data_IF_077581442392
#
_entry.id   IF_077581442392
#
_cell.length_a   1.000
_cell.length_b   1.000
_cell.length_c   1.000
_cell.angle_alpha   90.00
_cell.angle_beta   90.00
_cell.angle_gamma   90.00
#
_symmetry.space_group_name_H-M   'P 1'
#
loop_
_entity.id
_entity.type
_entity.pdbx_description
1 polymer ?
#
# COMPACT_ATOMS: atom_id res chain seq x y z
N UNK A 1 -11.77 -9.01 20.46
CA UNK A 1 -11.94 -7.58 19.61
C UNK A 1 -12.63 -7.60 18.63
N UNK A 2 -13.49 -7.08 18.08
CA UNK A 2 -14.81 -7.28 16.81
C UNK A 2 -13.15 -7.47 15.73
N UNK A 3 -13.85 -8.85 15.00
CA UNK A 3 -12.91 -8.95 14.33
C UNK A 3 -12.91 -7.51 12.97
N UNK A 4 -11.53 -7.32 12.69
CA UNK A 4 -11.49 -6.51 11.70
C UNK A 4 -12.04 -7.37 9.90
N UNK A 5 -13.01 -6.10 9.26
CA UNK A 5 -13.52 -6.73 8.05
C UNK A 5 -11.77 -7.00 7.05
N UNK A 6 -12.00 -7.52 5.98
CA UNK A 6 -11.29 -7.62 4.95
C UNK A 6 -11.28 -6.28 4.68
N UNK A 7 -9.96 -5.54 3.75
CA UNK A 7 -9.89 -4.59 3.23
C UNK A 7 -9.00 -4.64 1.99
N UNK A 8 -9.82 -4.35 0.82
CA UNK A 8 -8.66 -4.45 -0.52
C UNK A 8 -8.63 -3.54 -1.61
N UNK A 9 -7.39 -3.14 -1.64
CA UNK A 9 -6.64 -2.15 -2.03
C UNK A 9 -6.40 -2.37 -3.84
N UNK A 10 -6.56 -0.87 -4.11
CA UNK A 10 -6.16 -1.62 -6.25
C UNK A 10 -4.69 -0.36 -6.36
N UNK A 11 -3.72 -0.81 -6.80
CA UNK A 11 -3.12 0.42 -7.54
C UNK A 11 -3.24 0.89 -9.11
N UNK A 12 -3.25 2.43 -9.21
CA UNK A 12 -3.57 2.69 -10.82
C UNK A 12 -2.07 3.16 -10.72
N UNK A 13 -1.62 2.57 -12.22
CA UNK A 13 -0.33 2.79 -12.75
C UNK A 13 -0.21 3.39 -13.99
N UNK A 14 -1.37 3.98 -14.48
CA UNK A 14 -1.89 4.61 -15.75
C UNK A 14 -2.85 5.18 -15.85
N UNK A 15 -3.05 6.50 -16.10
CA UNK A 15 -3.95 7.50 -16.23
C UNK A 15 -4.04 7.85 -18.24
N UNK A 16 -3.88 7.39 -18.63
CA UNK A 16 -3.75 7.42 -20.40
C UNK A 16 -5.04 8.81 -20.66
N UNK A 17 -6.07 9.10 -19.77
CA UNK A 17 -6.68 10.00 -20.41
C UNK A 17 -8.09 10.02 -19.31
N UNK A 18 -9.02 11.15 -19.09
CA UNK A 18 -9.87 11.40 -17.78
C UNK A 18 -10.56 10.62 -18.33
N UNK A 19 -11.21 9.78 -18.99
CA UNK A 19 -12.88 9.55 -19.33
C UNK A 19 -12.28 8.17 -19.17
N UNK A 20 -10.83 7.42 -19.69
CA UNK A 20 -10.40 5.71 -19.57
C UNK A 20 -10.02 5.95 -17.94
N UNK A 21 -9.77 7.13 -16.94
CA UNK A 21 -9.30 6.93 -15.41
C UNK A 21 -10.30 6.93 -14.72
N UNK A 22 -11.38 7.60 -15.21
CA UNK A 22 -12.76 7.72 -14.48
C UNK A 22 -13.43 6.37 -14.40
N UNK A 23 -13.72 6.10 -15.67
CA UNK A 23 -14.16 4.51 -15.73
C UNK A 23 -13.72 3.26 -15.72
N UNK A 24 -12.37 3.40 -15.02
CA UNK A 24 -11.41 2.15 -14.44
C UNK A 24 -11.94 2.90 -12.84
N UNK A 25 -11.87 3.52 -12.38
CA UNK A 25 -11.78 3.69 -11.17
C UNK A 25 -13.45 3.66 -10.36
N UNK A 26 -14.40 3.82 -11.86
CA UNK A 26 -15.92 3.31 -11.18
C UNK A 26 -16.05 2.07 -10.98
N UNK A 27 -15.47 1.41 -12.27
CA UNK A 27 -15.26 -0.14 -12.50
C UNK A 27 -14.82 -0.93 -11.00
N UNK A 28 -13.56 -0.37 -10.38
CA UNK A 28 -12.91 -0.85 -9.22
C UNK A 28 -13.76 -0.66 -7.80
N UNK A 29 -14.81 0.45 -7.98
CA UNK A 29 -15.37 0.68 -7.12
C UNK A 29 -17.04 -0.29 -6.87
N UNK A 30 -17.25 -0.85 -8.02
CA UNK A 30 -18.18 -1.38 -8.81
C UNK A 30 -18.03 -3.10 -8.25
N UNK A 31 -16.57 -3.08 -8.56
CA UNK A 31 -16.15 -4.43 -8.26
C UNK A 31 -15.61 -4.96 -6.60
N UNK A 32 -16.46 -3.55 -5.99
CA UNK A 32 -15.96 -3.64 -4.46
C UNK A 32 -14.56 -3.80 -3.70
N UNK A 33 -13.88 -3.06 -4.73
CA UNK A 33 -12.62 -2.49 -4.39
C UNK A 33 -12.43 -1.55 -2.88
N UNK A 34 -11.92 -1.96 -1.95
CA UNK A 34 -12.51 -0.70 -0.65
C UNK A 34 -11.37 0.65 -0.87
N UNK A 35 -9.99 0.64 -1.84
CA UNK A 35 -9.23 1.53 -1.98
C UNK A 35 -9.18 2.06 -3.07
N UNK A 36 -8.24 2.88 -3.63
CA UNK A 36 -7.45 3.09 -5.13
C UNK A 36 -6.32 3.97 -4.74
N UNK A 37 -4.81 3.12 -4.72
CA UNK A 37 -3.95 3.58 -4.76
C UNK A 37 -3.23 4.17 -5.58
N UNK A 38 -2.31 5.18 -5.46
CA UNK A 38 -1.14 5.60 -6.40
C UNK A 38 -0.06 5.50 -5.84
N UNK A 39 1.20 4.97 -6.94
CA UNK A 39 2.57 5.28 -6.74
C UNK A 39 2.93 6.62 -6.63
N UNK A 40 3.87 7.28 -6.17
CA UNK A 40 4.65 8.31 -6.45
C UNK A 40 6.06 8.09 -7.12
N UNK A 41 6.21 7.76 -8.53
CA UNK A 41 7.31 7.70 -8.97
C UNK A 41 7.30 8.66 -10.43
N UNK A 42 8.95 8.96 -10.63
CA UNK A 42 9.06 10.00 -11.66
C UNK A 42 8.31 9.05 -13.30
N UNK A 43 7.77 9.45 -13.69
CA UNK A 43 7.28 8.19 -15.24
C UNK A 43 5.94 7.99 -14.73
N UNK A 44 5.24 7.86 -13.76
CA UNK A 44 4.14 7.52 -13.00
C UNK A 44 3.28 8.70 -13.27
N UNK A 45 1.60 8.65 -13.10
CA UNK A 45 0.98 9.48 -12.87
C UNK A 45 1.43 10.07 -11.96
N UNK A 46 0.85 11.42 -11.85
CA UNK A 46 0.86 12.23 -10.97
C UNK A 46 0.28 11.83 -9.85
N UNK A 47 0.20 11.55 -8.16
CA UNK A 47 -1.14 11.23 -7.37
C UNK A 47 -1.80 12.32 -7.46
N UNK A 48 -1.99 13.62 -6.80
CA UNK A 48 -2.75 14.54 -5.92
C UNK A 48 -3.42 14.68 -7.18
N UNK A 49 -3.15 15.36 -8.52
CA UNK A 49 -4.59 15.34 -9.72
C UNK A 49 -5.14 14.25 -10.66
N UNK A 50 -4.37 12.78 -10.22
CA UNK A 50 -5.02 12.22 -10.66
C UNK A 50 -5.78 11.29 -9.10
N UNK A 51 -5.86 11.43 -8.17
CA UNK A 51 -6.39 11.43 -6.97
C UNK A 51 -7.91 12.11 -7.21
N UNK A 52 -7.55 13.14 -7.23
CA UNK A 52 -8.35 14.61 -7.71
C UNK A 52 -9.66 14.17 -8.98
N UNK A 53 -8.97 13.62 -10.34
CA UNK A 53 -9.89 13.17 -11.19
C UNK A 53 -10.64 12.18 -10.42
N UNK A 54 -10.33 10.95 -9.64
CA UNK A 54 -11.01 9.86 -9.66
C UNK A 54 -11.98 10.39 -8.03
N UNK A 55 -12.17 11.42 -7.48
CA UNK A 55 -12.65 11.77 -6.79
C UNK A 55 -13.92 11.84 -7.07
N UNK A 56 -14.17 12.71 -7.70
CA UNK A 56 -15.02 13.49 -9.09
C UNK A 56 -15.74 12.28 -9.54
N UNK A 57 -15.93 11.23 -9.96
CA UNK A 57 -15.85 10.10 -10.90
C UNK A 57 -16.11 8.62 -9.79
N UNK A 58 -15.84 8.73 -8.70
CA UNK A 58 -16.30 7.84 -7.23
C UNK A 58 -17.13 8.62 -5.78
N UNK A 59 -17.64 7.55 -5.29
CA UNK A 59 -18.40 7.78 -4.12
C UNK A 59 -18.00 7.35 -3.43
N UNK A 60 -17.90 6.16 -2.97
CA UNK A 60 -17.42 5.39 -1.94
C UNK A 60 -16.41 4.49 -1.25
N UNK A 61 -15.25 4.30 -2.52
CA UNK A 61 -13.57 3.99 -2.53
C UNK A 61 -13.45 4.39 -1.92
N UNK A 62 -12.31 4.58 -0.94
CA UNK A 62 -11.35 5.30 -0.77
C UNK A 62 -9.91 5.64 -1.83
N UNK A 63 -9.33 6.91 -1.42
CA UNK A 63 -8.13 7.26 -2.38
C UNK A 63 -6.80 7.56 -1.75
N UNK A 64 -6.37 7.09 -1.84
CA UNK A 64 -4.75 7.21 -1.52
C UNK A 64 -2.89 7.39 -2.14
N UNK A 65 -2.42 6.98 -1.81
CA UNK A 65 -1.31 6.74 -2.01
C UNK A 65 -0.49 5.50 -1.36
N UNK A 66 0.54 5.00 -2.36
CA UNK A 66 1.14 3.68 -2.41
C UNK A 66 2.25 3.65 -2.73
N UNK A 67 3.26 4.66 -2.39
CA UNK A 67 3.41 5.20 -1.41
C UNK A 67 3.91 6.56 -1.94
N UNK A 68 3.69 7.92 -1.41
CA UNK A 68 4.64 9.12 -1.69
C UNK A 68 5.71 8.78 -0.96
N UNK A 69 6.79 9.42 -2.00
CA UNK A 69 8.31 9.55 -1.59
C UNK A 69 8.15 10.69 -0.82
N UNK A 70 8.35 10.84 0.67
CA UNK A 70 8.09 11.62 1.64
C UNK A 70 9.47 12.32 1.09
N UNK A 71 10.72 12.22 0.35
CA UNK A 71 11.72 13.46 -0.05
C UNK A 71 11.26 14.57 -1.17
N UNK A 72 9.97 13.94 -1.87
CA UNK A 72 9.77 15.03 -2.53
C UNK A 72 8.91 16.64 -2.29
N UNK A 73 8.80 16.30 -1.12
CA UNK A 73 8.22 17.15 -0.24
C UNK A 73 7.87 17.83 0.86
N UNK A 74 7.78 19.13 1.05
CA UNK A 74 8.01 20.00 1.97
C UNK A 74 6.34 19.33 3.09
N UNK A 75 6.68 19.31 4.27
CA UNK A 75 5.42 19.02 5.06
C UNK A 75 4.10 19.65 4.66
N UNK A 76 3.90 21.41 5.04
CA UNK A 76 3.01 21.93 4.89
C UNK A 76 2.68 22.26 3.32
N UNK A 77 3.42 22.17 2.29
CA UNK A 77 2.91 22.03 1.00
C UNK A 77 2.06 20.29 0.88
N UNK A 78 2.65 19.56 1.40
CA UNK A 78 1.73 18.14 1.21
C UNK A 78 0.46 18.38 1.95
N UNK A 79 0.70 18.75 3.48
CA UNK A 79 -0.49 18.67 3.98
C UNK A 79 -1.64 19.66 3.47
N UNK A 80 -1.43 20.38 2.83
CA UNK A 80 -2.10 21.89 1.61
C UNK A 80 -2.40 20.88 0.97
N UNK A 81 -2.11 20.48 0.10
CA UNK A 81 -2.36 19.50 -1.17
C UNK A 81 -3.44 18.23 -0.99
N UNK A 82 -2.73 17.58 0.24
CA UNK A 82 -3.40 16.41 0.61
C UNK A 82 -5.21 16.98 1.37
N UNK A 83 -5.27 18.37 1.87
CA UNK A 83 -6.15 18.94 3.17
C UNK A 83 -7.49 18.82 1.54
N UNK A 84 -6.97 19.49 0.55
CA UNK A 84 -7.24 19.79 -0.76
C UNK A 84 -8.20 18.26 -1.16
N UNK A 85 -7.58 17.59 -1.48
CA UNK A 85 -8.16 16.07 -2.34
C UNK A 85 -8.86 15.37 -0.86
N UNK A 86 -8.83 15.91 0.03
CA UNK A 86 -10.03 15.34 1.13
C UNK A 86 -10.87 15.61 1.23
N UNK A 87 -10.79 16.96 1.20
CA UNK A 87 -12.14 17.90 1.36
C UNK A 87 -12.74 17.74 -0.03
N UNK A 88 -12.12 17.83 -1.44
CA UNK A 88 -12.91 17.23 -2.73
C UNK A 88 -13.24 15.60 -2.57
N UNK A 89 -12.66 14.66 -1.99
CA UNK A 89 -13.01 13.39 -1.51
C UNK A 89 -14.29 13.04 -0.66
N UNK A 90 -14.85 14.14 -0.34
CA UNK A 90 -15.99 13.85 0.82
C UNK A 90 -14.81 13.33 2.28
N UNK A 91 -13.63 13.04 2.72
CA UNK A 91 -12.92 12.65 3.38
C UNK A 91 -12.45 11.27 3.31
N UNK A 92 -12.90 10.74 1.90
CA UNK A 92 -12.31 9.10 1.68
C UNK A 92 -10.71 9.52 1.21
N UNK A 93 -9.97 10.48 1.82
CA UNK A 93 -8.71 10.02 1.74
C UNK A 93 -7.44 9.10 2.51
N UNK A 94 -6.78 8.41 2.34
CA UNK A 94 -5.48 7.75 2.87
C UNK A 94 -4.29 7.91 2.51
N UNK A 95 -3.33 8.81 3.19
CA UNK A 95 -1.74 9.00 3.23
C UNK A 95 -1.42 8.05 3.11
N UNK A 96 -0.45 7.41 2.25
CA UNK A 96 0.73 6.40 2.27
C UNK A 96 1.56 7.25 1.99
N UNK A 97 2.38 6.96 2.88
CA UNK A 97 4.41 7.49 2.77
C UNK A 97 5.50 7.01 3.13
N UNK A 98 6.55 6.78 2.22
CA UNK A 98 7.71 5.94 2.42
C UNK A 98 8.82 7.21 2.12
N UNK A 99 10.28 6.38 2.54
CA UNK A 99 11.19 7.11 2.53
C UNK A 99 11.87 7.92 1.53
N UNK A 100 11.47 6.95 0.55
CA UNK A 100 12.21 7.26 -1.12
C UNK A 100 13.48 6.32 -1.08
N UNK A 101 14.18 5.37 -2.34
CA UNK A 101 15.15 4.79 -2.36
C UNK A 101 15.34 5.26 -3.53
N UNK A 102 14.94 5.43 -4.44
CA UNK A 102 15.39 5.30 -6.36
C UNK A 102 15.91 6.75 -6.08
N UNK A 103 17.52 6.64 -5.86
CA UNK A 103 18.31 7.68 -6.31
C UNK A 103 18.62 8.70 -7.68
N UNK A 104 18.10 7.90 -9.06
CA UNK A 104 17.54 8.37 -10.24
C UNK A 104 16.56 9.23 -10.20
N UNK A 105 15.83 9.00 -9.64
CA UNK A 105 14.39 10.00 -9.63
C UNK A 105 14.95 11.63 -8.05
N UNK A 106 15.17 10.99 -7.55
CA UNK A 106 15.77 12.16 -6.78
C UNK A 106 16.98 13.10 -7.83
N UNK A 107 17.69 12.41 -8.17
CA UNK A 107 18.50 13.31 -9.58
C UNK A 107 17.87 14.25 -11.02
N UNK A 108 16.76 13.10 -11.04
CA UNK A 108 15.91 13.83 -12.06
C UNK A 108 15.00 14.85 -11.61
N UNK A 109 14.46 15.07 -10.40
CA UNK A 109 13.78 15.76 -9.52
C UNK A 109 14.69 16.84 -9.42
N UNK A 110 16.22 17.26 -9.52
CA UNK A 110 16.64 18.35 -9.03
C UNK A 110 16.81 18.35 -7.34
N UNK A 111 16.53 17.43 -6.76
CA UNK A 111 16.86 16.97 -5.62
C UNK A 111 18.31 16.48 -4.87
N UNK A 112 18.33 16.95 -3.43
CA UNK A 112 19.43 15.93 -3.00
C UNK A 112 19.22 14.42 -2.53
N UNK A 113 20.14 13.82 -2.74
CA UNK A 113 20.15 12.37 -2.28
C UNK A 113 20.27 12.56 -1.04
N UNK A 114 19.94 12.45 -0.15
CA UNK A 114 20.24 12.05 1.38
C UNK A 114 20.51 10.55 1.92
N UNK A 115 21.42 10.59 3.03
CA UNK A 115 21.28 9.17 3.81
C UNK A 115 20.01 8.37 3.50
N UNK A 116 19.71 7.26 4.07
CA UNK A 116 19.19 6.29 4.24
C UNK A 116 18.60 6.48 6.16
N UNK A 117 19.13 7.34 6.71
CA UNK A 117 18.68 7.43 7.79
C UNK A 117 18.16 9.29 7.72
N UNK A 118 18.44 10.05 6.80
CA UNK A 118 18.04 10.77 7.00
C UNK A 118 16.97 11.35 6.16
N UNK A 119 16.81 10.34 4.82
CA UNK A 119 15.59 10.04 4.62
C UNK A 119 14.21 9.17 5.86
N UNK A 120 14.25 8.77 6.65
CA UNK A 120 14.14 8.10 7.41
C UNK A 120 13.34 9.56 8.42
N UNK A 121 14.47 10.09 8.81
CA UNK A 121 14.31 10.92 9.70
C UNK A 121 13.08 11.98 9.10
N UNK A 122 13.21 12.50 8.04
CA UNK A 122 12.45 13.26 7.07
C UNK A 122 10.95 12.86 6.74
N UNK A 123 11.07 11.68 6.56
CA UNK A 123 9.64 10.94 6.54
C UNK A 123 8.81 11.06 7.84
N UNK A 124 9.62 10.88 9.02
CA UNK A 124 9.14 11.00 10.89
C UNK A 124 8.84 12.72 10.77
N UNK A 125 9.31 13.37 10.40
CA UNK A 125 8.95 14.96 10.48
C UNK A 125 8.14 15.30 9.45
N UNK A 126 7.71 14.65 8.20
CA UNK A 126 6.82 14.55 7.31
C UNK A 126 5.55 14.38 8.24
N UNK A 127 5.65 12.69 8.86
CA UNK A 127 4.55 12.37 9.20
C UNK A 127 3.93 13.08 10.49
N UNK A 128 5.13 13.55 11.28
CA UNK A 128 4.17 14.38 12.91
C UNK A 128 3.55 15.51 12.27
N UNK A 129 4.20 16.29 11.05
CA UNK A 129 3.86 17.58 10.89
C UNK A 129 2.24 17.17 10.28
N UNK A 130 1.71 16.46 9.80
CA UNK A 130 0.73 16.14 9.14
C UNK A 130 -0.35 15.37 10.01
N UNK A 131 0.01 14.58 11.13
CA UNK A 131 -0.58 14.48 12.00
C UNK A 131 -1.48 15.21 12.75
N UNK A 132 -0.22 16.59 13.33
CA UNK A 132 -0.59 17.41 14.04
C UNK A 132 -1.57 18.66 12.67
N UNK A 133 -1.65 18.33 11.99
CA UNK A 133 -2.63 19.39 10.76
C UNK A 133 -3.94 18.60 9.98
N UNK A 134 -4.19 17.39 10.19
CA UNK A 134 -4.74 16.62 9.50
C UNK A 134 -5.12 15.23 10.48
N UNK A 135 -5.31 15.26 11.14
CA UNK A 135 -5.39 14.42 12.19
C UNK A 135 -6.57 12.96 12.09
N UNK A 136 -7.18 13.54 11.19
CA UNK A 136 -8.54 12.65 10.72
C UNK A 136 -8.27 11.90 9.58
N UNK A 137 -7.20 12.25 8.65
CA UNK A 137 -6.70 11.62 7.59
C UNK A 137 -5.88 10.61 7.72
N UNK A 138 -6.25 9.51 7.94
CA UNK A 138 -5.47 8.22 8.02
C UNK A 138 -3.97 8.15 7.11
N UNK A 139 -2.48 7.67 8.33
CA UNK A 139 -1.53 7.72 7.58
C UNK A 139 -1.11 6.16 7.30
N UNK A 140 -0.94 5.68 5.90
CA UNK A 140 -0.36 4.30 5.73
C UNK A 140 1.64 4.63 5.81
N UNK A 141 2.24 3.80 6.51
CA UNK A 141 3.92 3.87 6.08
C UNK A 141 3.75 2.43 5.95
N UNK A 142 4.52 2.35 4.36
CA UNK A 142 5.22 1.43 4.20
C UNK A 142 6.69 0.65 4.24
N UNK A 143 7.21 0.14 4.50
CA UNK A 143 8.64 -0.28 4.77
C UNK A 143 8.84 -1.45 5.47
N UNK A 144 10.16 -1.72 5.48
CA UNK A 144 10.50 -3.44 6.05
C UNK A 144 11.81 -2.72 6.77
N UNK A 145 12.30 -1.99 6.66
CA UNK A 145 14.14 -1.35 7.98
C UNK A 145 12.83 -1.15 9.33
N UNK A 146 13.91 -1.58 10.35
CA UNK A 146 13.49 -1.20 12.29
C UNK A 146 12.94 0.02 12.11
N UNK A 147 14.19 0.91 12.09
CA UNK A 147 13.48 2.50 12.33
C UNK A 147 12.38 2.85 11.55
N UNK A 148 12.30 2.49 10.39
CA UNK A 148 10.81 2.63 9.28
C UNK A 148 9.87 2.32 10.14
N UNK A 149 9.45 0.67 10.53
CA UNK A 149 8.68 0.39 11.27
C UNK A 149 8.56 0.91 12.96
N UNK A 150 9.57 1.23 13.26
CA UNK A 150 9.67 1.93 14.63
C UNK A 150 8.61 2.98 14.31
N UNK A 151 8.61 4.10 13.77
CA UNK A 151 8.08 5.36 13.41
C UNK A 151 6.67 4.92 12.58
N UNK A 152 6.38 3.99 12.23
CA UNK A 152 5.37 3.48 11.61
C UNK A 152 4.65 3.41 12.92
N UNK A 153 4.97 2.07 13.65
CA UNK A 153 4.13 1.44 14.78
C UNK A 153 3.77 3.37 15.78
N UNK A 154 4.91 4.18 15.40
CA UNK A 154 4.64 4.98 16.80
C UNK A 154 3.23 6.05 15.70
N UNK A 155 3.46 6.68 14.55
CA UNK A 155 2.84 7.58 14.23
C UNK A 155 1.56 6.87 13.46
N UNK A 156 1.81 6.04 12.32
CA UNK A 156 0.95 5.43 11.12
C UNK A 156 -0.73 5.06 12.05
N UNK A 157 -1.58 5.02 11.24
CA UNK A 157 -2.82 3.95 11.14
C UNK A 157 -2.47 2.64 10.50
N UNK A 158 -2.00 3.01 9.71
CA UNK A 158 -1.79 1.49 8.33
C UNK A 158 -0.16 1.28 8.69
N UNK A 159 -0.04 0.25 8.74
CA UNK A 159 1.43 -0.44 8.72
C UNK A 159 1.43 -1.66 7.11
N UNK A 160 2.15 -0.78 6.27
CA UNK A 160 2.21 -1.29 4.72
C UNK A 160 3.71 -2.23 5.07
N UNK A 161 3.50 -3.80 4.91
CA UNK A 161 4.34 -4.59 4.58
C UNK A 161 4.80 -5.43 3.35
N UNK A 162 6.00 -5.66 3.44
CA UNK A 162 6.35 -6.12 1.94
C UNK A 162 5.91 -7.97 1.63
N UNK A 163 6.60 -8.48 2.49
CA UNK A 163 6.47 -10.07 2.57
C UNK A 163 7.59 -10.18 2.13
N UNK A 164 8.66 -9.18 2.12
CA UNK A 164 9.84 -9.61 1.34
C UNK A 164 10.64 -10.79 2.58
N UNK A 165 11.72 -11.19 1.88
CA UNK A 165 12.47 -12.48 2.37
C UNK A 165 13.26 -12.16 3.29
N UNK A 166 13.75 -12.39 5.01
CA UNK A 166 14.82 -12.14 5.41
C UNK A 166 15.77 -13.60 5.43
N UNK A 167 17.00 -13.14 5.05
CA UNK A 167 17.53 -14.17 5.27
C UNK A 167 17.89 -14.65 6.76
N UNK A 168 17.66 -16.16 6.89
CA UNK A 168 18.01 -17.10 7.65
C UNK A 168 16.20 -17.15 9.34
N UNK A 169 15.37 -16.44 8.51
CA UNK A 169 14.08 -16.49 9.46
C UNK A 169 13.01 -17.02 8.81
N UNK A 170 12.37 -18.18 9.58
CA UNK A 170 11.73 -19.12 9.32
C UNK A 170 10.30 -18.86 8.59
N UNK A 171 9.83 -17.79 8.87
CA UNK A 171 8.54 -16.72 8.93
C UNK A 171 9.39 -15.40 8.85
N UNK A 172 9.81 -14.83 7.86
CA UNK A 172 9.96 -13.60 8.18
C UNK A 172 9.02 -12.42 8.27
N UNK A 173 7.89 -12.77 7.91
CA UNK A 173 6.39 -11.79 7.74
C UNK A 173 5.59 -11.70 9.42
N UNK A 174 5.56 -13.40 9.90
CA UNK A 174 5.80 -13.09 11.27
C UNK A 174 6.65 -12.16 11.95
N UNK A 175 7.61 -12.19 11.77
CA UNK A 175 9.21 -11.71 12.75
C UNK A 175 8.88 -10.12 12.32
N UNK A 176 8.19 -9.43 11.21
CA UNK A 176 7.67 -7.76 10.92
C UNK A 176 6.87 -7.61 11.87
N UNK A 177 5.57 -8.65 11.61
CA UNK A 177 4.41 -8.18 12.57
C UNK A 177 4.67 -8.28 14.25
N UNK A 178 5.60 -9.12 14.80
CA UNK A 178 5.86 -9.36 16.34
C UNK A 178 6.89 -8.25 16.66
N UNK A 179 7.77 -7.46 15.13
CA UNK A 179 8.47 -6.42 15.15
C UNK A 179 7.49 -5.46 15.67
N UNK A 180 6.85 -4.97 14.54
CA UNK A 180 5.70 -4.42 15.09
C UNK A 180 5.01 -3.87 16.30
N UNK A 181 4.25 -5.24 16.54
CA UNK A 181 3.48 -5.13 17.80
C UNK A 181 4.71 -5.06 18.82
N UNK A 182 5.93 -5.18 18.66
CA UNK A 182 6.84 -5.19 20.06
C UNK A 182 6.86 -3.30 20.63
N UNK A 183 7.05 -2.04 18.65
CA UNK A 183 7.37 -1.43 18.70
C UNK A 183 6.38 -0.12 19.10
N UNK A 184 4.86 -0.98 18.82
CA UNK A 184 3.75 -0.26 19.30
C UNK A 184 3.08 -0.50 20.76
N UNK A 185 3.51 -1.03 20.96
CA UNK A 185 3.11 -1.37 22.62
C UNK A 185 1.16 -1.89 22.51
N UNK A 186 0.59 -0.85 23.40
CA UNK A 186 -0.90 -0.87 23.28
C UNK A 186 -1.74 -0.11 21.90
N UNK A 187 -0.93 0.56 21.16
CA UNK A 187 -1.68 0.97 20.49
C UNK A 187 -1.51 -0.19 18.83
N UNK A 188 -0.91 -1.37 19.17
CA UNK A 188 -1.16 -2.48 18.26
C UNK A 188 -2.36 -2.75 17.96
N UNK A 189 -3.09 -2.67 18.54
CA UNK A 189 -4.76 -3.04 19.02
C UNK A 189 -5.09 -1.97 17.79
N UNK A 190 -5.04 -0.85 17.69
CA UNK A 190 -5.32 0.23 16.69
C UNK A 190 -5.07 0.08 15.08
N UNK A 191 -3.76 -0.47 14.93
CA UNK A 191 -3.47 -0.35 13.74
C UNK A 191 -3.89 -1.00 12.97
N UNK A 192 -3.84 -1.06 11.25
CA UNK A 192 -4.41 -1.72 10.40
C UNK A 192 -2.57 -2.55 9.30
N UNK A 193 -2.58 -3.37 9.60
CA UNK A 193 -1.71 -4.18 9.12
C UNK A 193 -2.28 -4.45 7.38
N UNK A 194 -1.41 -3.56 6.53
CA UNK A 194 -1.46 -4.17 4.88
C UNK A 194 -0.17 -4.98 4.42
N UNK A 195 -0.53 -5.83 3.78
CA UNK A 195 0.43 -6.72 2.57
C UNK A 195 0.14 -6.35 1.22
N UNK A 196 1.17 -5.57 0.49
CA UNK A 196 1.31 -5.57 -0.88
C UNK A 196 1.54 -6.86 -1.30
N UNK A 197 0.41 -7.22 -2.35
CA UNK A 197 0.60 -8.21 -3.04
C UNK A 197 0.96 -8.43 -4.10
N UNK A 198 2.32 -9.40 -4.78
CA UNK A 198 2.81 -8.81 -6.11
C UNK A 198 2.86 -9.71 -7.11
N UNK A 199 2.11 -10.68 -7.37
CA UNK A 199 1.31 -11.88 -7.66
C UNK A 199 0.56 -12.52 -7.57
N UNK A 200 -0.47 -12.79 -8.40
CA UNK A 200 -2.08 -13.60 -8.58
C UNK A 200 -1.96 -13.96 -9.76
N UNK A 201 -2.70 -15.15 -9.32
CA UNK A 201 -2.87 -16.10 -11.17
C UNK A 201 -3.68 -14.58 -12.09
N UNK A 202 -2.97 -14.60 -13.04
CA UNK A 202 -4.02 -13.65 -14.55
C UNK A 202 -4.72 -14.98 -15.57
N UNK A 203 -4.73 -15.78 -15.20
CA UNK A 203 -5.56 -16.98 -15.75
C UNK A 203 -6.49 -17.98 -15.25
N UNK A 204 -6.92 -18.73 -15.59
CA UNK A 204 -7.96 -19.76 -14.57
C UNK A 204 -6.61 -21.00 -14.25
N UNK A 205 -5.46 -21.05 -14.56
CA UNK A 205 -4.71 -22.13 -14.26
C UNK A 205 -4.64 -22.12 -12.68
N UNK A 206 -4.82 -21.12 -11.61
CA UNK A 206 -4.34 -21.44 -10.46
C UNK A 206 -3.08 -20.78 -9.85
N UNK A 207 -2.29 -20.78 -11.13
CA UNK A 207 -0.60 -20.62 -10.89
C UNK A 207 -0.32 -18.58 -10.54
N UNK A 208 -0.06 -18.50 -9.97
CA UNK A 208 0.63 -16.99 -10.04
C UNK A 208 1.56 -16.54 -11.47
N UNK A 209 1.06 -15.48 -11.53
CA UNK A 209 1.55 -14.75 -13.08
C UNK A 209 3.02 -14.11 -12.21
N UNK A 210 4.35 -14.71 -11.36
CA UNK A 210 5.80 -14.13 -11.47
C UNK A 210 6.09 -13.12 -12.23
N UNK A 211 5.70 -12.41 -13.82
CA UNK A 211 6.33 -11.91 -13.98
C UNK A 211 6.44 -10.51 -14.21
N UNK A 212 5.74 -9.93 -13.24
CA UNK A 212 6.27 -8.52 -12.41
C UNK A 212 6.98 -8.75 -11.47
N UNK A 213 6.84 -9.96 -10.05
CA UNK A 213 7.94 -10.16 -9.13
C UNK A 213 9.08 -10.21 -9.77
N UNK A 214 9.60 -10.88 -10.91
CA UNK A 214 10.84 -11.20 -11.33
C UNK A 214 11.18 -9.85 -11.82
N UNK A 215 11.09 -8.58 -11.64
CA UNK A 215 11.66 -7.77 -12.32
C UNK A 215 11.98 -6.57 -10.86
N UNK A 216 11.44 -7.34 -9.92
CA UNK A 216 12.22 -6.54 -8.61
C UNK A 216 12.76 -7.53 -7.63
N UNK A 217 13.17 -8.42 -7.80
CA UNK A 217 13.64 -9.86 -6.78
C UNK A 217 13.95 -10.88 -7.90
N UNK A 218 15.35 -11.12 -7.49
CA UNK A 218 16.27 -12.02 -7.92
C UNK A 218 16.21 -13.64 -6.96
N UNK A 219 15.08 -14.07 -7.39
CA UNK A 219 14.96 -15.57 -6.93
C UNK A 219 14.70 -16.40 -7.87
N UNK A 220 14.74 -18.02 -7.13
CA UNK A 220 13.89 -19.23 -8.04
C UNK A 220 12.59 -18.72 -7.89
N UNK A 221 11.66 -19.54 -9.01
CA UNK A 221 10.54 -19.68 -9.36
C UNK A 221 9.70 -20.08 -7.65
N UNK A 222 10.29 -21.41 -7.37
CA UNK A 222 9.99 -21.83 -5.87
C UNK A 222 10.35 -21.66 -4.81
N UNK A 223 11.30 -19.87 -4.82
CA UNK A 223 11.34 -19.10 -3.76
C UNK A 223 10.27 -18.17 -4.03
N UNK A 224 9.71 -17.88 -4.93
CA UNK A 224 9.28 -16.53 -5.22
C UNK A 224 8.18 -16.90 -4.89
N UNK A 225 7.59 -18.15 -5.44
CA UNK A 225 6.15 -18.72 -4.93
C UNK A 225 6.48 -19.06 -3.33
N UNK A 226 7.01 -18.88 -2.95
CA UNK A 226 6.97 -19.10 -0.67
C UNK A 226 7.01 -17.90 -0.69
N UNK A 227 7.00 -16.56 -1.15
CA UNK A 227 6.55 -15.79 -0.62
C UNK A 227 5.69 -15.28 -0.37
N UNK A 228 4.87 -14.30 1.10
CA UNK A 228 3.70 -14.32 1.14
C UNK A 228 2.71 -13.69 0.67
N UNK A 229 3.61 -12.67 -0.35
CA UNK A 229 2.98 -11.60 -1.29
C UNK A 229 2.80 -11.93 -2.82
N UNK A 230 2.63 -13.52 -2.67
CA UNK A 230 2.53 -14.00 -3.94
C UNK A 230 1.46 -15.11 -3.67
N UNK A 231 0.02 -14.89 -4.32
CA UNK A 231 -0.92 -16.37 -4.03
C UNK A 231 -1.15 -16.87 -5.36
N UNK A 232 -1.55 -18.11 -4.86
CA UNK A 232 -1.77 -18.97 -6.01
C UNK A 232 -2.82 -19.59 -5.66
N UNK A 233 -3.64 -20.64 -6.35
CA UNK A 233 -4.56 -21.18 -6.32
C UNK A 233 -6.09 -20.66 -7.04
N UNK A 234 -7.35 -21.37 -6.77
CA UNK A 234 -8.86 -20.81 -7.40
C UNK A 234 -9.09 -19.68 -6.48
N UNK A 235 -10.10 -18.50 -6.75
CA UNK A 235 -10.60 -17.72 -5.87
C UNK A 235 -10.80 -17.94 -4.31
N UNK A 236 -11.62 -19.06 -4.50
CA UNK A 236 -11.42 -19.46 -2.78
C UNK A 236 -10.50 -20.09 -2.26
N UNK A 237 -9.70 -20.61 -2.52
CA UNK A 237 -8.12 -21.19 -2.52
C UNK A 237 -7.03 -19.56 -1.38
N UNK A 238 -7.69 -18.58 -2.58
CA UNK A 238 -6.79 -17.37 -2.20
C UNK A 238 -7.65 -16.88 -1.00
N UNK A 239 -8.65 -16.81 -1.05
CA UNK A 239 -9.50 -16.50 0.02
C UNK A 239 -9.29 -17.12 1.69
N UNK A 240 -9.29 -18.43 1.48
CA UNK A 240 -8.93 -19.32 2.17
C UNK A 240 -7.59 -18.37 2.90
N UNK A 241 -6.37 -18.38 1.99
CA UNK A 241 -4.94 -18.08 2.60
C UNK A 241 -5.17 -16.60 3.04
N UNK A 242 -5.79 -15.83 2.28
CA UNK A 242 -6.11 -14.34 3.50
C UNK A 242 -6.64 -14.45 4.93
N UNK A 243 -8.07 -15.42 4.92
CA UNK A 243 -8.52 -15.49 6.37
C UNK A 243 -7.13 -16.24 7.03
N UNK A 244 -6.06 -17.24 6.88
CA UNK A 244 -5.32 -17.54 7.24
C UNK A 244 -3.95 -16.47 7.45
N UNK A 245 -3.92 -15.61 6.61
CA UNK A 245 -2.82 -14.32 6.98
C UNK A 245 -3.95 -13.37 8.40
N UNK A 246 -4.96 -13.42 8.06
CA UNK A 246 -5.78 -12.34 9.40
C UNK A 246 -5.23 -13.07 10.68
N UNK A 247 -5.57 -14.51 10.57
CA UNK A 247 -5.83 -15.44 11.84
C UNK A 247 -4.34 -15.66 12.46
N UNK A 248 -3.74 -15.79 11.65
CA UNK A 248 -2.13 -15.75 11.83
C UNK A 248 -1.10 -14.61 12.43
N UNK A 249 -1.35 -13.75 11.02
CA UNK A 249 -0.60 -11.94 11.68
C UNK A 249 -1.23 -11.07 11.97
N UNK A 250 -3.01 -11.17 11.92
CA UNK A 250 -4.13 -9.94 11.75
C UNK A 250 -3.70 -9.13 10.88
N UNK A 251 -3.14 -9.63 9.42
CA UNK A 251 -3.50 -9.07 8.10
C UNK A 251 -5.12 -9.07 7.98
N UNK A 252 -5.26 -8.05 7.74
CA UNK A 252 -6.57 -7.35 7.03
C UNK A 252 -6.98 -6.81 5.68
N UNK A 253 -5.72 -6.13 5.25
CA UNK A 253 -5.89 -5.08 4.42
C UNK A 253 -4.62 -5.74 3.19
N UNK A 254 -4.86 -5.55 2.04
CA UNK A 254 -4.43 -5.62 1.48
C UNK A 254 -3.99 -5.42 -0.08
N UNK A 255 -3.22 -4.81 -0.77
CA UNK A 255 -2.70 -3.77 -2.15
C UNK A 255 -2.12 -4.74 -2.73
N UNK A 256 -2.89 -4.48 -4.57
CA UNK A 256 -2.54 -5.36 -5.09
C UNK A 256 -2.56 -4.36 -6.51
N UNK A 257 -2.02 -5.30 -7.62
CA UNK A 257 -1.22 -4.62 -8.93
C UNK A 257 -2.56 -4.56 -9.55
N UNK A 258 -2.47 -3.18 -10.84
CA UNK A 258 -3.76 -3.26 -11.67
C UNK A 258 -3.86 -4.45 -12.33
N UNK A 259 -3.19 -5.37 -12.86
CA UNK A 259 -3.15 -6.76 -13.27
C UNK A 259 -3.68 -7.49 -12.55
N UNK A 260 -3.90 -7.87 -11.29
CA UNK A 260 -4.80 -8.57 -10.85
C UNK A 260 -6.30 -8.31 -10.72
N UNK A 261 -6.69 -7.57 -11.05
CA UNK A 261 -8.41 -7.02 -10.63
C UNK A 261 -9.36 -8.19 -11.25
N UNK A 262 -9.00 -8.54 -12.34
CA UNK A 262 -10.05 -9.78 -12.61
C UNK A 262 -10.24 -10.73 -11.87
N UNK A 263 -8.73 -11.08 -11.06
CA UNK A 263 -8.77 -12.45 -9.96
C UNK A 263 -9.46 -12.21 -9.28
N UNK A 264 -8.82 -10.91 -8.30
CA UNK A 264 -9.22 -10.19 -6.31
C UNK A 264 -10.90 -10.14 -6.85
N UNK A 265 -11.55 -9.54 -8.07
CA UNK A 265 -12.56 -9.01 -8.01
C UNK A 265 -13.58 -10.53 -7.68
N UNK A 266 -13.25 -11.87 -8.00
CA UNK A 266 -13.84 -12.95 -7.98
C UNK A 266 -13.16 -13.26 -6.30
N UNK A 267 -12.51 -13.13 -5.72
CA UNK A 267 -11.92 -13.13 -4.19
C UNK A 267 -13.01 -12.40 -3.54
N UNK A 268 -13.24 -11.05 -3.94
CA UNK A 268 -13.80 -10.22 -3.01
C UNK A 268 -14.89 -10.90 -2.25
N UNK A 269 -15.85 -11.10 -2.86
CA UNK A 269 -17.30 -12.19 -2.17
C UNK A 269 -17.31 -13.17 -1.26
N UNK A 270 -16.09 -13.71 -1.80
CA UNK A 270 -15.40 -15.23 -0.72
C UNK A 270 -15.02 -14.40 0.88
N UNK A 271 -14.64 -13.22 1.03
CA UNK A 271 -14.80 -12.38 1.93
C UNK A 271 -15.62 -11.98 3.11
N UNK A 272 -16.60 -11.65 2.50
CA UNK A 272 -17.48 -10.26 2.30
C UNK A 272 -18.79 -11.63 3.03
#
# INVERSE_FOLDING_TARGET
MAERAFRFSMGIHSAKSRTTLQDKAKRYEDLGFDALHLPDHLGAPAPFPVLTAIASATSTVRLGTYVLNAGFYKPALLARDAAEVDQLSDGRLDLGLGAGYVREEFEAAELPYPTARQRVDHLEHVTIYFKKHLPKVPILIAGNGNRLLTIAAQHADIIGLTGARAADVADPLAERVDFVRNAAGDRFADLELNLAITAVPSDNSGKADLSLTRRFVDLSDDELLALPSVLSGSPREIADTLRGYRDKYGLTSFTFQENHVDTIAKVIPELR
#
